data_IF_143629434250
#
_entry.id   IF_143629434250
#
_cell.length_a   1.000
_cell.length_b   1.000
_cell.length_c   1.000
_cell.angle_alpha   90.00
_cell.angle_beta   90.00
_cell.angle_gamma   90.00
#
_symmetry.space_group_name_H-M   'P 1'
#
loop_
_entity.id
_entity.type
_entity.pdbx_description
1 polymer ?
#
# COMPACT_ATOMS: atom_id res chain seq x y z
N UNK A 1 28.38 14.51 7.61
CA UNK A 1 27.15 14.44 6.93
C UNK A 1 26.70 15.78 5.95
N UNK A 2 26.70 15.33 4.81
CA UNK A 2 26.06 16.62 3.92
C UNK A 2 25.09 17.49 4.41
N UNK A 3 24.86 18.61 4.33
CA UNK A 3 24.08 19.83 5.05
C UNK A 3 22.69 20.24 3.86
N UNK A 4 22.20 20.08 3.29
CA UNK A 4 21.12 20.81 2.56
C UNK A 4 19.80 21.75 3.58
N UNK A 5 19.63 23.24 2.86
CA UNK A 5 19.02 23.91 3.76
C UNK A 5 17.56 23.77 2.54
N UNK A 6 16.52 23.43 3.74
CA UNK A 6 15.27 22.97 3.28
C UNK A 6 14.35 24.42 3.48
N UNK A 7 13.47 24.77 2.97
CA UNK A 7 12.11 25.53 3.23
C UNK A 7 10.95 24.77 3.26
N UNK A 8 10.64 25.24 4.86
CA UNK A 8 9.65 24.49 5.29
C UNK A 8 8.24 25.71 5.74
N UNK A 9 6.69 24.85 5.00
CA UNK A 9 5.56 25.88 4.86
C UNK A 9 5.53 26.21 6.72
N UNK A 10 4.34 26.93 6.90
CA UNK A 10 4.00 27.29 8.59
C UNK A 10 3.91 26.26 8.89
N UNK A 11 3.17 25.39 8.47
CA UNK A 11 2.86 23.97 8.75
C UNK A 11 3.55 23.06 9.29
N UNK A 12 4.63 22.86 8.47
CA UNK A 12 5.76 22.23 9.13
C UNK A 12 6.96 22.71 9.71
N UNK A 13 6.61 23.91 9.97
CA UNK A 13 7.89 24.43 10.97
C UNK A 13 7.09 24.33 12.26
N UNK A 14 5.62 24.60 12.38
CA UNK A 14 5.38 24.19 13.46
C UNK A 14 5.23 23.03 13.97
N UNK A 15 4.89 21.54 13.24
CA UNK A 15 4.87 20.46 13.58
C UNK A 15 6.54 19.90 14.12
N UNK A 16 7.61 20.46 13.17
CA UNK A 16 9.11 20.35 13.66
C UNK A 16 9.13 21.17 15.09
N UNK A 17 8.82 22.20 15.39
CA UNK A 17 8.71 22.73 16.69
C UNK A 17 8.21 22.07 17.59
N UNK A 18 6.73 21.28 17.67
CA UNK A 18 6.00 20.74 18.55
C UNK A 18 6.96 19.55 19.06
N UNK A 19 7.16 18.60 17.24
CA UNK A 19 8.29 17.47 18.11
C UNK A 19 9.08 17.74 18.90
N UNK A 20 10.08 18.47 18.78
CA UNK A 20 11.03 19.32 19.40
C UNK A 20 10.68 19.21 20.90
N UNK A 21 9.71 20.22 20.98
CA UNK A 21 8.56 20.29 22.33
C UNK A 21 8.72 19.45 23.53
N UNK A 22 8.35 18.39 22.40
CA UNK A 22 7.65 17.12 23.48
C UNK A 22 8.95 16.34 23.65
N UNK A 23 10.34 16.40 23.68
CA UNK A 23 11.30 15.61 24.00
C UNK A 23 11.44 14.12 22.95
N UNK A 24 10.13 14.13 22.22
CA UNK A 24 10.91 12.79 21.08
C UNK A 24 12.37 13.12 20.37
N UNK A 25 12.14 13.99 19.83
CA UNK A 25 13.28 14.50 18.95
C UNK A 25 14.48 15.59 19.36
N UNK A 26 15.47 15.49 19.24
CA UNK A 26 16.61 16.64 19.73
C UNK A 26 16.86 17.41 18.79
N UNK A 27 16.55 17.30 17.42
CA UNK A 27 16.90 18.21 16.90
C UNK A 27 16.31 18.14 15.25
N UNK A 28 15.89 18.87 14.25
CA UNK A 28 14.85 19.29 13.38
C UNK A 28 15.42 18.09 12.50
N UNK A 29 17.17 17.93 12.33
CA UNK A 29 17.53 17.10 11.46
C UNK A 29 16.52 15.44 11.82
N UNK A 30 16.54 15.50 12.78
CA UNK A 30 16.19 13.84 13.30
C UNK A 30 14.88 13.43 13.02
N UNK A 31 13.92 14.90 13.31
CA UNK A 31 12.69 14.93 12.09
C UNK A 31 12.39 14.49 11.14
N UNK A 32 13.11 15.35 10.51
CA UNK A 32 12.95 14.97 8.60
C UNK A 32 13.66 13.96 8.27
N UNK A 33 14.95 13.14 9.21
CA UNK A 33 15.29 12.10 9.13
C UNK A 33 14.14 10.62 8.83
N UNK A 34 13.19 11.00 10.37
CA UNK A 34 12.83 9.97 10.46
C UNK A 34 11.43 10.27 9.15
N UNK A 35 10.63 11.36 8.76
CA UNK A 35 9.70 11.79 7.82
C UNK A 35 10.37 11.10 6.78
N UNK A 36 12.06 10.98 6.31
CA UNK A 36 12.00 10.41 5.09
C UNK A 36 12.44 9.10 4.94
N UNK A 37 12.93 8.23 6.13
CA UNK A 37 12.66 6.93 6.49
C UNK A 37 11.44 6.27 6.13
N UNK A 38 10.17 7.20 6.66
CA UNK A 38 8.96 6.60 6.48
C UNK A 38 8.47 6.49 4.84
N UNK A 39 8.54 7.94 4.42
CA UNK A 39 8.09 8.01 3.10
C UNK A 39 8.74 7.20 2.30
N UNK A 40 10.24 6.62 2.09
CA UNK A 40 10.99 5.80 1.56
C UNK A 40 10.23 4.31 1.63
N UNK A 41 9.75 3.97 2.75
CA UNK A 41 9.23 3.06 3.31
C UNK A 41 7.98 2.79 2.58
N UNK A 42 7.17 3.54 2.28
CA UNK A 42 5.76 4.09 1.73
C UNK A 42 6.16 4.11 0.66
N UNK A 43 6.96 4.32 -0.34
CA UNK A 43 7.38 4.17 -1.56
C UNK A 43 7.84 2.62 -1.65
N UNK A 44 8.39 2.57 -0.99
CA UNK A 44 8.86 1.00 -1.28
C UNK A 44 7.24 -0.14 -1.22
N UNK A 45 6.62 0.31 -0.18
CA UNK A 45 5.49 -0.63 -0.19
C UNK A 45 4.22 -0.33 -1.12
N UNK A 46 4.67 0.90 -1.93
CA UNK A 46 3.75 0.66 -3.16
C UNK A 46 4.12 0.51 -4.28
N UNK A 47 5.34 0.41 -4.33
CA UNK A 47 5.91 -0.12 -5.40
C UNK A 47 5.95 -1.62 -5.16
N UNK A 48 6.25 -2.37 -4.03
CA UNK A 48 5.48 -3.84 -3.77
C UNK A 48 3.86 -4.14 -4.24
N UNK A 49 3.12 -3.19 -4.12
CA UNK A 49 1.87 -3.40 -4.14
C UNK A 49 1.48 -3.54 -5.70
N UNK A 50 2.40 -2.57 -6.96
CA UNK A 50 2.17 -2.07 -8.08
C UNK A 50 2.65 -3.16 -8.80
N UNK A 51 3.51 -4.19 -8.19
CA UNK A 51 3.93 -5.18 -8.99
C UNK A 51 3.51 -6.50 -8.63
N UNK A 52 3.08 -6.42 -7.32
CA UNK A 52 2.03 -7.62 -7.03
C UNK A 52 0.67 -7.73 -7.84
N UNK A 53 0.09 -6.58 -7.88
CA UNK A 53 -1.10 -6.61 -8.79
C UNK A 53 -0.78 -6.05 -10.35
N UNK A 54 0.78 -6.18 -11.04
CA UNK A 54 0.56 -6.72 -12.13
C UNK A 54 1.30 -8.26 -12.21
N UNK A 55 1.53 -8.92 -11.82
CA UNK A 55 1.52 -10.56 -11.22
C UNK A 55 0.34 -11.16 -11.35
N UNK A 56 -0.39 -10.17 -10.48
CA UNK A 56 -2.22 -11.14 -10.49
C UNK A 56 -2.86 -11.04 -11.96
N UNK A 57 -2.41 -9.70 -11.94
CA UNK A 57 -3.16 -9.51 -13.40
C UNK A 57 -2.92 -10.59 -14.87
N UNK A 58 -1.41 -10.36 -14.75
CA UNK A 58 -0.64 -11.57 -16.00
C UNK A 58 -0.93 -12.64 -15.50
N UNK A 59 -1.12 -13.13 -14.15
CA UNK A 59 -1.65 -14.27 -14.31
C UNK A 59 -3.00 -14.81 -14.87
N UNK A 60 -3.94 -13.92 -14.54
CA UNK A 60 -5.42 -13.61 -15.05
C UNK A 60 -4.99 -13.56 -16.78
N UNK A 61 -4.42 -13.16 -16.75
CA UNK A 61 -4.57 -12.87 -18.43
C UNK A 61 -3.77 -14.13 -18.96
N UNK A 62 -2.81 -14.94 -18.54
CA UNK A 62 -2.20 -15.65 -19.44
C UNK A 62 -3.23 -17.11 -18.97
N UNK A 63 -4.09 -17.16 -17.79
CA UNK A 63 -5.56 -18.20 -17.68
C UNK A 63 -6.34 -17.81 -19.13
N UNK A 64 -6.96 -16.58 -18.59
CA UNK A 64 -7.94 -16.21 -20.03
C UNK A 64 -7.07 -16.76 -21.06
N UNK A 65 -6.32 -16.47 -21.66
CA UNK A 65 -5.70 -16.96 -22.92
C UNK A 65 -5.77 -18.25 -23.33
N UNK A 66 -5.61 -18.90 -22.26
CA UNK A 66 -5.65 -20.65 -22.24
C UNK A 66 -7.05 -21.10 -21.97
N UNK A 67 -7.86 -20.36 -22.09
CA UNK A 67 -9.51 -20.57 -21.86
C UNK A 67 -9.85 -21.23 -20.06
N UNK A 68 -9.05 -21.03 -19.15
CA UNK A 68 -8.96 -21.06 -18.06
C UNK A 68 -9.60 -19.96 -17.27
N UNK A 69 -10.96 -19.78 -17.45
CA UNK A 69 -12.42 -18.85 -16.87
C UNK A 69 -13.47 -19.74 -17.12
N UNK A 70 -14.18 -19.16 -15.90
CA UNK A 70 -15.73 -19.73 -16.13
C UNK A 70 -16.68 -18.22 -16.71
N UNK A 71 -17.32 -18.06 -17.39
CA UNK A 71 -18.10 -17.36 -18.22
C UNK A 71 -19.59 -17.12 -17.37
N UNK A 72 -19.74 -16.15 -16.84
CA UNK A 72 -20.90 -16.06 -16.12
C UNK A 72 -21.98 -14.72 -16.93
N UNK A 73 -23.31 -15.40 -16.85
CA UNK A 73 -24.10 -14.89 -18.36
C UNK A 73 -24.84 -13.91 -17.29
N UNK A 74 -25.53 -14.22 -15.88
CA UNK A 74 -26.19 -13.16 -15.02
C UNK A 74 -25.65 -13.57 -13.80
N UNK A 75 -26.47 -12.15 -12.95
CA UNK A 75 -25.93 -11.62 -11.63
C UNK A 75 -26.25 -13.13 -10.86
N UNK A 76 -27.61 -13.84 -10.99
CA UNK A 76 -27.56 -15.50 -10.86
C UNK A 76 -26.33 -16.11 -10.41
N UNK A 77 -25.60 -16.01 -11.56
CA UNK A 77 -24.30 -16.96 -11.83
C UNK A 77 -23.40 -16.23 -11.09
N UNK A 78 -23.80 -14.87 -11.01
CA UNK A 78 -22.01 -14.47 -10.02
C UNK A 78 -22.33 -14.52 -8.14
N UNK A 79 -23.94 -14.47 -7.80
CA UNK A 79 -24.08 -14.92 -6.70
C UNK A 79 -23.74 -16.52 -5.76
N UNK A 80 -24.22 -17.27 -7.06
CA UNK A 80 -23.87 -18.81 -6.90
C UNK A 80 -22.33 -18.51 -6.75
N UNK A 81 -21.38 -18.38 -7.44
CA UNK A 81 -20.14 -18.31 -7.53
C UNK A 81 -19.40 -18.08 -5.95
N UNK A 82 -20.18 -16.84 -5.92
CA UNK A 82 -19.75 -16.48 -4.51
C UNK A 82 -20.35 -17.10 -3.30
N UNK A 83 -21.43 -17.64 -2.94
CA UNK A 83 -21.91 -18.63 -2.24
C UNK A 83 -21.08 -19.95 -2.21
N UNK A 84 -20.33 -20.29 -3.14
CA UNK A 84 -19.76 -21.82 -3.32
C UNK A 84 -18.20 -21.20 -2.74
N UNK A 85 -17.76 -19.91 -2.97
CA UNK A 85 -16.44 -19.68 -2.60
C UNK A 85 -16.38 -19.35 -1.02
N UNK A 86 -17.68 -18.85 -0.50
CA UNK A 86 -17.72 -18.80 1.20
C UNK A 86 -18.02 -20.26 1.27
N UNK A 87 -18.64 -21.09 1.25
CA UNK A 87 -18.54 -22.96 1.69
C UNK A 87 -17.58 -23.41 2.03
N UNK A 88 -16.41 -22.86 1.02
CA UNK A 88 -15.22 -23.52 0.74
C UNK A 88 -14.52 -22.95 2.09
N UNK A 89 -14.11 -21.58 2.03
CA UNK A 89 -13.73 -20.94 3.10
C UNK A 89 -13.90 -21.62 4.73
N UNK A 90 -15.58 -21.46 4.69
CA UNK A 90 -16.13 -22.27 5.52
C UNK A 90 -15.67 -23.54 6.41
N UNK A 91 -15.17 -24.54 5.13
CA UNK A 91 -15.39 -25.79 5.24
C UNK A 91 -13.37 -25.98 5.13
N UNK A 92 -12.41 -25.19 5.41
CA UNK A 92 -10.76 -24.76 5.27
C UNK A 92 -10.84 -24.34 6.90
N UNK A 93 -11.62 -24.17 7.60
CA UNK A 93 -11.64 -23.46 9.19
C UNK A 93 -12.02 -24.55 10.04
#
# INVERSE_FOLDING_TARGET
MPTRNINLTDHYAQYVENALASGRYKNASEVVRAALRLLERQESEDAAKIEALRAAFKEGEDAYLRGDFTALESDAEIDRVFEEIAEEVDRAR
#
